data_IF_802440356224
#
_entry.id   IF_802440356224
#
_cell.length_a   1.000
_cell.length_b   1.000
_cell.length_c   1.000
_cell.angle_alpha   90.00
_cell.angle_beta   90.00
_cell.angle_gamma   90.00
#
_symmetry.space_group_name_H-M   'P 1'
#
loop_
_entity.id
_entity.type
_entity.pdbx_description
1 polymer ?
#
# COMPACT_ATOMS: atom_id res chain seq x y z
N UNK A 1 -17.89 -12.16 6.82
CA UNK A 1 -16.80 -11.53 5.78
C UNK A 1 -16.98 -11.31 4.57
N UNK A 2 -16.37 -10.60 3.54
CA UNK A 2 -16.79 -10.32 2.10
C UNK A 2 -15.92 -11.66 1.72
N UNK A 3 -16.44 -12.10 0.70
CA UNK A 3 -15.94 -13.53 0.03
C UNK A 3 -15.58 -12.96 -1.97
N UNK A 4 -13.94 -12.93 -1.79
CA UNK A 4 -13.64 -13.08 -3.88
C UNK A 4 -13.88 -14.38 -4.38
N UNK A 5 -15.12 -14.58 -5.33
CA UNK A 5 -14.76 -15.78 -6.31
C UNK A 5 -13.28 -15.41 -7.19
N UNK A 6 -13.17 -16.30 -7.76
CA UNK A 6 -12.33 -16.97 -8.55
C UNK A 6 -12.00 -16.30 -9.76
N UNK A 7 -13.10 -16.01 -10.28
CA UNK A 7 -13.45 -14.91 -11.59
C UNK A 7 -12.91 -13.64 -10.87
N UNK A 8 -13.85 -13.37 -10.07
CA UNK A 8 -13.23 -11.41 -9.57
C UNK A 8 -11.30 -11.61 -9.22
N UNK A 9 -10.80 -12.58 -8.25
CA UNK A 9 -9.69 -12.61 -8.26
C UNK A 9 -8.80 -12.66 -9.03
N UNK A 10 -9.27 -13.39 -10.34
CA UNK A 10 -8.61 -13.40 -11.93
C UNK A 10 -8.21 -11.96 -12.45
N UNK A 11 -9.47 -11.31 -12.53
CA UNK A 11 -9.73 -9.98 -12.78
C UNK A 11 -8.80 -9.10 -12.16
N UNK A 12 -8.73 -8.91 -11.34
CA UNK A 12 -8.21 -8.34 -10.18
C UNK A 12 -6.49 -8.75 -10.76
N UNK A 13 -6.11 -9.91 -10.78
CA UNK A 13 -4.85 -9.95 -11.19
C UNK A 13 -4.34 -9.44 -12.65
N UNK A 14 -5.26 -9.82 -13.67
CA UNK A 14 -4.85 -9.20 -14.73
C UNK A 14 -5.56 -7.59 -15.03
N UNK A 15 -6.02 -6.63 -13.92
CA UNK A 15 -6.07 -5.26 -14.56
C UNK A 15 -4.42 -5.15 -13.63
N UNK A 16 -4.18 -5.43 -12.45
CA UNK A 16 -2.75 -4.89 -12.27
C UNK A 16 -1.54 -5.88 -12.75
N UNK A 17 -1.90 -7.01 -13.61
CA UNK A 17 -0.49 -7.12 -14.50
C UNK A 17 -0.83 -5.83 -15.40
N UNK A 18 -1.61 -5.58 -15.90
CA UNK A 18 -1.69 -4.20 -17.00
C UNK A 18 -0.93 -3.30 -16.62
N UNK A 19 -0.69 -3.39 -15.46
CA UNK A 19 0.29 -1.93 -14.19
C UNK A 19 1.19 -1.65 -14.08
N UNK A 20 1.76 -3.23 -13.93
CA UNK A 20 2.99 -4.14 -13.44
C UNK A 20 4.10 -3.73 -13.78
N UNK A 21 3.98 -2.81 -15.30
CA UNK A 21 5.47 -2.29 -15.66
C UNK A 21 5.57 -0.72 -15.28
N UNK A 22 4.17 -0.28 -15.18
CA UNK A 22 4.12 1.57 -14.61
C UNK A 22 4.72 1.45 -13.22
N UNK A 23 3.85 0.62 -11.99
CA UNK A 23 4.23 0.64 -10.70
C UNK A 23 5.84 0.31 -10.78
N UNK A 24 6.46 -0.74 -11.16
CA UNK A 24 7.41 -0.90 -10.98
C UNK A 24 8.79 0.39 -11.94
N UNK A 25 8.49 0.91 -12.36
CA UNK A 25 8.95 2.07 -12.84
C UNK A 25 8.66 2.81 -12.23
N UNK A 26 7.95 3.77 -11.69
CA UNK A 26 7.19 4.45 -10.01
C UNK A 26 8.09 3.83 -9.28
N UNK A 27 8.51 2.78 -8.70
CA UNK A 27 9.46 2.43 -7.76
C UNK A 27 10.98 3.21 -8.17
N UNK A 28 10.89 2.90 -9.42
CA UNK A 28 12.47 3.10 -9.98
C UNK A 28 13.22 1.80 -10.00
N UNK A 29 12.41 0.35 -10.22
CA UNK A 29 13.26 -0.49 -9.49
C UNK A 29 13.54 -1.43 -11.24
N UNK A 30 14.24 -2.14 -11.98
CA UNK A 30 14.36 -2.65 -12.26
C UNK A 30 13.83 -4.02 -12.49
N UNK A 31 13.33 -5.03 -13.58
CA UNK A 31 12.90 -6.21 -13.27
C UNK A 31 13.62 -7.33 -12.11
N UNK A 32 14.86 -6.91 -11.89
CA UNK A 32 15.64 -7.48 -11.08
C UNK A 32 15.67 -7.45 -10.14
N UNK A 33 15.63 -5.83 -9.68
CA UNK A 33 15.09 -5.72 -8.44
C UNK A 33 13.63 -5.81 -8.28
N UNK A 34 12.85 -5.59 -8.49
CA UNK A 34 11.67 -6.25 -8.20
C UNK A 34 11.49 -7.73 -8.07
N UNK A 35 12.13 -8.70 -8.57
CA UNK A 35 12.59 -10.15 -8.00
C UNK A 35 13.37 -10.28 -6.97
N UNK A 36 13.95 -9.74 -6.32
CA UNK A 36 14.75 -9.83 -5.48
C UNK A 36 14.03 -9.12 -4.40
N UNK A 37 12.85 -7.87 -4.35
CA UNK A 37 12.45 -8.00 -3.20
C UNK A 37 10.93 -8.20 -3.06
N UNK A 38 10.17 -9.28 -4.25
CA UNK A 38 8.98 -9.85 -4.24
C UNK A 38 8.82 -11.60 -4.09
N UNK A 39 10.23 -12.11 -4.47
CA UNK A 39 10.71 -12.70 -4.69
C UNK A 39 9.89 -13.98 -5.60
N UNK A 40 9.05 -12.96 -6.51
CA UNK A 40 8.91 -13.31 -7.80
C UNK A 40 10.03 -13.28 -9.01
N UNK A 41 10.07 -14.82 -9.33
CA UNK A 41 11.71 -14.30 -10.54
C UNK A 41 11.30 -13.42 -11.72
N UNK A 42 12.27 -12.94 -11.87
CA UNK A 42 13.31 -12.41 -12.88
C UNK A 42 11.67 -12.61 -14.36
N UNK A 43 12.54 -13.79 -14.36
CA UNK A 43 11.34 -13.98 -15.89
C UNK A 43 9.99 -14.22 -15.82
N UNK A 44 9.80 -14.38 -14.42
CA UNK A 44 8.38 -14.53 -14.43
C UNK A 44 7.78 -12.61 -14.45
N UNK A 45 8.09 -11.98 -14.24
CA UNK A 45 7.98 -10.69 -13.69
C UNK A 45 7.90 -10.64 -15.45
N UNK A 46 8.61 -10.44 -16.15
CA UNK A 46 9.04 -10.34 -17.51
C UNK A 46 7.89 -10.82 -18.31
N UNK A 47 7.37 -12.22 -17.98
CA UNK A 47 6.78 -13.01 -18.61
C UNK A 47 5.19 -11.80 -18.36
N UNK A 48 5.14 -12.25 -17.15
CA UNK A 48 3.65 -10.97 -16.93
C UNK A 48 3.87 -9.53 -17.44
N UNK A 49 4.93 -8.77 -17.39
CA UNK A 49 4.49 -7.65 -18.30
C UNK A 49 4.29 -7.56 -19.55
N UNK A 50 4.75 -8.86 -20.24
CA UNK A 50 4.44 -8.54 -21.81
C UNK A 50 3.28 -9.88 -21.99
N UNK A 51 2.34 -10.05 -21.06
CA UNK A 51 0.79 -10.86 -21.00
C UNK A 51 1.44 -12.09 -21.20
N UNK A 52 2.79 -12.40 -21.22
CA UNK A 52 2.71 -14.02 -21.67
C UNK A 52 2.46 -15.63 -20.37
N UNK A 53 2.34 -14.69 -19.26
CA UNK A 53 1.96 -15.32 -18.30
C UNK A 53 1.25 -14.91 -17.86
N UNK A 54 -0.26 -15.34 -16.90
CA UNK A 54 -1.04 -14.76 -16.10
C UNK A 54 -0.46 -14.64 -14.32
N UNK A 55 -0.86 -13.32 -13.83
CA UNK A 55 -0.39 -13.27 -12.86
C UNK A 55 -1.22 -13.90 -11.56
N UNK A 56 -0.59 -14.70 -10.33
CA UNK A 56 -1.52 -15.21 -9.65
C UNK A 56 -1.81 -14.52 -8.40
N UNK A 57 -2.84 -15.17 -7.68
CA UNK A 57 -2.94 -14.51 -6.76
C UNK A 57 -2.01 -14.11 -5.53
N UNK A 58 -0.69 -15.14 -5.31
CA UNK A 58 0.50 -14.66 -4.28
C UNK A 58 1.14 -13.52 -5.48
N UNK A 59 1.55 -14.06 -6.70
CA UNK A 59 1.98 -12.54 -7.33
C UNK A 59 1.54 -11.11 -7.26
N UNK A 60 -0.23 -11.17 -7.16
CA UNK A 60 -0.41 -10.04 -7.10
C UNK A 60 -0.28 -9.51 -5.23
N UNK A 61 -0.52 -10.19 -4.59
CA UNK A 61 -0.33 -9.50 -3.30
C UNK A 61 1.04 -9.71 -2.74
N UNK A 62 2.11 -10.22 -3.05
CA UNK A 62 3.68 -9.85 -2.73
C UNK A 62 3.68 -8.44 -3.57
N UNK A 63 2.80 -7.99 -4.95
CA UNK A 63 3.83 -6.97 -5.89
C UNK A 63 2.38 -5.69 -4.79
N UNK A 64 1.24 -5.77 -3.91
CA UNK A 64 0.49 -4.97 -3.30
C UNK A 64 1.32 -4.68 -2.15
N UNK A 65 2.02 -5.88 -1.63
CA UNK A 65 2.97 -5.35 -0.23
C UNK A 65 4.01 -3.98 -0.53
N UNK A 66 4.38 -4.38 -1.46
CA UNK A 66 5.35 -3.24 -2.33
C UNK A 66 4.76 -2.06 -2.27
N UNK A 67 3.49 -2.12 -3.47
CA UNK A 67 2.96 -0.93 -3.79
C UNK A 67 2.45 -0.10 -2.61
N UNK A 68 2.09 -0.84 -1.47
CA UNK A 68 0.99 -0.40 -1.05
C UNK A 68 2.48 0.69 0.59
N UNK A 69 3.38 0.37 0.92
CA UNK A 69 4.57 0.91 1.18
C UNK A 69 5.27 1.85 0.88
N UNK A 70 5.04 2.49 -0.75
CA UNK A 70 5.56 3.32 -1.54
C UNK A 70 4.01 4.46 -1.92
N UNK A 71 4.63 6.10 -1.24
CA UNK A 71 3.30 7.22 -1.23
C UNK A 71 2.68 6.85 -2.61
N UNK A 72 3.91 6.91 -4.10
CA UNK A 72 3.55 7.24 -5.35
C UNK A 72 3.24 6.25 -5.54
N UNK A 73 3.47 4.83 -5.74
CA UNK A 73 2.45 4.11 -6.07
C UNK A 73 1.12 3.96 -5.45
N UNK A 74 0.95 3.64 -4.19
CA UNK A 74 -0.06 3.91 -3.26
C UNK A 74 -1.01 5.03 -4.28
N UNK A 75 -0.87 6.57 -4.46
CA UNK A 75 -1.46 7.30 -5.02
C UNK A 75 -2.06 6.97 -6.51
N UNK A 76 -1.17 6.28 -7.00
CA UNK A 76 -1.26 5.65 -8.61
C UNK A 76 -2.13 4.78 -8.27
N UNK A 77 -2.24 3.79 -7.69
CA UNK A 77 -2.90 2.71 -6.75
C UNK A 77 -4.42 3.30 -7.20
N UNK A 78 -4.46 4.73 -6.18
CA UNK A 78 -5.88 5.00 -5.81
C UNK A 78 -6.65 5.62 -6.90
N UNK A 79 -5.74 6.58 -7.51
CA UNK A 79 -6.18 7.30 -9.00
C UNK A 79 -6.44 6.44 -10.15
N UNK A 80 -6.04 5.22 -10.46
CA UNK A 80 -6.36 4.26 -11.29
C UNK A 80 -7.62 3.00 -11.27
N UNK A 81 -8.08 3.58 -9.92
CA UNK A 81 -8.87 2.68 -9.20
C UNK A 81 -8.66 1.18 -9.52
N UNK A 82 -7.56 1.05 -9.22
CA UNK A 82 -6.91 -0.29 -9.04
C UNK A 82 -7.11 -1.17 -7.98
N UNK A 83 -8.10 -1.94 -7.56
CA UNK A 83 -8.55 -2.74 -6.80
C UNK A 83 -8.90 -1.70 -5.58
N UNK A 84 -10.24 -1.60 -6.29
CA UNK A 84 -11.47 -0.83 -5.78
C UNK A 84 -12.10 -1.49 -4.04
N UNK A 85 -13.25 -0.68 -3.42
CA UNK A 85 -13.61 -1.14 -2.64
C UNK A 85 -13.75 -2.58 -1.71
N UNK A 86 -14.08 -3.52 -2.88
CA UNK A 86 -14.76 -4.85 -2.86
C UNK A 86 -13.37 -5.49 -2.50
N UNK A 87 -12.10 -5.26 -3.24
CA UNK A 87 -10.77 -6.00 -2.74
C UNK A 87 -10.55 -5.53 -1.56
N UNK A 88 -10.21 -4.34 -0.75
CA UNK A 88 -9.92 -3.63 0.74
C UNK A 88 -10.70 -4.31 1.73
N UNK A 89 -12.55 -4.44 1.43
CA UNK A 89 -12.89 -5.37 2.13
C UNK A 89 -12.50 -6.70 2.46
N UNK A 90 -12.60 -7.54 1.29
CA UNK A 90 -11.88 -8.62 1.43
C UNK A 90 -10.39 -8.94 2.12
N UNK A 91 -9.62 -8.26 1.89
CA UNK A 91 -8.11 -8.06 2.26
C UNK A 91 -8.35 -7.60 4.00
N UNK A 92 -9.06 -6.75 4.32
CA UNK A 92 -9.47 -6.16 5.76
C UNK A 92 -10.24 -7.08 6.83
N UNK A 93 -10.37 -8.28 6.38
CA UNK A 93 -10.99 -9.39 6.93
C UNK A 93 -13.14 -8.77 7.31
N UNK A 94 -13.16 -7.59 6.87
CA UNK A 94 -14.44 -7.00 6.83
C UNK A 94 -15.82 -7.94 6.30
N UNK A 95 -17.21 -7.74 6.80
CA UNK A 95 -18.39 -7.93 6.44
C UNK A 95 -18.79 -7.51 5.52
N UNK A 96 -19.64 -7.59 4.24
CA UNK A 96 -20.57 -7.01 3.31
C UNK A 96 -21.11 -6.13 3.22
N UNK A 97 -21.77 -5.47 4.93
CA UNK A 97 -21.96 -4.68 5.10
C UNK A 97 -21.08 -3.20 5.92
N UNK A 98 -19.94 -3.97 5.89
CA UNK A 98 -19.16 -2.76 6.35
C UNK A 98 -18.01 -2.29 5.28
N UNK A 99 -18.16 -0.93 5.65
CA UNK A 99 -17.13 -0.18 4.55
C UNK A 99 -15.34 -0.70 5.12
N UNK A 100 -14.64 -0.12 3.81
CA UNK A 100 -13.75 -0.64 4.01
C UNK A 100 -13.08 0.77 3.97
N UNK A 101 -11.98 0.76 5.27
CA UNK A 101 -10.82 1.13 5.74
C UNK A 101 -10.46 2.01 5.48
N UNK A 102 -10.26 2.86 5.10
CA UNK A 102 -9.16 3.80 4.25
C UNK A 102 -8.23 4.57 4.92
N UNK A 103 -7.02 4.00 5.17
CA UNK A 103 -5.67 4.31 5.06
C UNK A 103 -5.08 5.46 4.68
N UNK A 104 -5.39 6.75 5.39
CA UNK A 104 -5.39 8.21 4.96
C UNK A 104 -4.13 8.08 5.06
N UNK A 105 -3.51 8.39 4.86
CA UNK A 105 -1.57 8.51 5.19
C UNK A 105 -1.55 9.41 6.28
N UNK A 106 -1.54 8.84 7.39
CA UNK A 106 -1.29 9.75 8.34
C UNK A 106 0.25 10.13 8.35
N UNK A 107 0.69 11.71 7.67
CA UNK A 107 2.41 11.55 7.94
C UNK A 107 3.02 11.40 8.86
N UNK A 108 3.83 10.42 9.00
CA UNK A 108 4.60 9.85 9.99
C UNK A 108 5.32 11.24 11.02
N UNK A 109 5.80 11.80 10.18
CA UNK A 109 6.62 12.87 10.54
C UNK A 109 5.68 14.42 11.27
N UNK A 110 4.39 14.43 11.24
CA UNK A 110 3.18 15.30 11.52
C UNK A 110 3.07 14.44 12.95
N UNK A 111 2.81 13.01 12.87
CA UNK A 111 2.70 12.73 14.26
C UNK A 111 3.84 12.77 15.59
N UNK A 112 5.21 12.43 14.82
CA UNK A 112 6.07 12.55 15.71
C UNK A 112 6.68 14.27 16.10
N UNK A 113 6.16 15.08 14.94
CA UNK A 113 6.07 16.69 15.43
C UNK A 113 5.32 16.81 16.36
N UNK A 114 3.83 16.82 15.99
CA UNK A 114 2.88 17.21 17.32
C UNK A 114 3.06 16.41 18.59
N UNK A 115 3.78 15.21 18.73
CA UNK A 115 4.08 14.31 19.78
C UNK A 115 5.46 15.71 20.83
N UNK A 116 6.52 15.66 19.86
CA UNK A 116 7.70 16.67 20.36
C UNK A 116 6.91 18.37 20.83
N UNK A 117 6.38 19.03 20.21
CA UNK A 117 5.41 20.05 20.53
C UNK A 117 4.73 19.98 22.04
N UNK A 118 4.00 18.91 21.91
CA UNK A 118 2.61 18.02 23.56
C UNK A 118 3.97 18.27 24.61
N UNK A 119 4.95 18.01 24.20
CA UNK A 119 6.17 17.39 25.04
C UNK A 119 6.69 18.62 25.55
N UNK A 120 7.25 19.78 24.53
CA UNK A 120 7.91 21.40 24.93
C UNK A 120 6.70 21.91 25.59
N UNK A 121 5.15 22.21 25.15
CA UNK A 121 4.49 22.86 26.07
C UNK A 121 4.35 22.32 27.53
N UNK A 122 4.31 21.51 27.59
CA UNK A 122 4.35 20.46 28.92
C UNK A 122 5.54 20.83 29.86
N UNK A 123 6.57 21.02 29.16
CA UNK A 123 7.64 21.26 29.98
C UNK A 123 7.67 22.83 30.59
N UNK A 124 7.37 23.50 29.27
CA UNK A 124 7.07 25.16 29.50
C UNK A 124 6.68 25.31 30.68
N UNK A 125 5.05 24.85 30.57
CA UNK A 125 4.31 25.03 32.08
C UNK A 125 4.37 24.60 33.22
N UNK A 126 5.61 23.56 33.13
CA UNK A 126 6.24 23.28 34.37
C UNK A 126 7.36 24.43 34.64
N UNK A 127 7.96 24.91 33.94
CA UNK A 127 9.06 26.19 34.27
C UNK A 127 7.80 27.28 34.97
N UNK A 128 7.41 27.70 34.27
CA UNK A 128 6.12 28.96 34.95
C UNK A 128 5.83 28.65 36.36
N UNK A 129 5.61 27.68 36.50
CA UNK A 129 4.85 27.10 38.21
C UNK A 129 5.81 27.45 39.15
N UNK A 130 7.11 27.79 38.73
CA UNK A 130 8.38 27.84 40.18
C UNK A 130 8.30 29.23 40.20
N UNK A 131 7.76 30.29 40.94
CA UNK A 131 7.80 31.73 41.41
C UNK A 131 8.98 31.26 42.16
N UNK A 132 10.14 31.97 41.37
CA UNK A 132 11.33 32.39 42.80
C UNK A 132 10.58 33.43 44.15
N UNK A 133 10.58 32.60 45.33
CA UNK A 133 10.40 33.94 46.69
C UNK A 133 11.57 34.08 46.81
#
# INVERSE_FOLDING_TARGET
MVKLTDAEKAEMCSELAGHLSKLRKLLNLTQENLSNISGISRVTISQIESGKVKMTWLHLNAILCISCANIRTKEYLIANNLLGPRYMQYIQCKNENEYPELNVAADINKIQLSKILSLEELEAAKEEKHPVI
#
